data_IF_211921181464
#
_entry.id   IF_211921181464
#
_cell.length_a   1.000
_cell.length_b   1.000
_cell.length_c   1.000
_cell.angle_alpha   90.00
_cell.angle_beta   90.00
_cell.angle_gamma   90.00
#
_symmetry.space_group_name_H-M   'P 1'
#
loop_
_entity.id
_entity.type
_entity.pdbx_description
1 polymer ?
#
# COMPACT_ATOMS: atom_id res chain seq x y z
N UNK A 1 30.22 26.24 -16.72
CA UNK A 1 29.77 24.31 -15.74
C UNK A 1 28.18 25.03 -15.10
N UNK A 2 27.25 24.23 -16.15
CA UNK A 2 25.60 24.68 -15.51
C UNK A 2 25.36 23.92 -13.83
N UNK A 3 25.12 25.28 -13.34
CA UNK A 3 24.63 24.26 -12.08
C UNK A 3 23.40 23.80 -11.95
N UNK A 4 23.38 22.42 -11.44
CA UNK A 4 21.79 21.68 -11.69
C UNK A 4 21.56 22.30 -10.47
N UNK A 5 20.45 23.55 -10.67
CA UNK A 5 19.17 23.55 -9.56
C UNK A 5 18.40 22.22 -9.62
N UNK A 6 18.20 21.77 -8.44
CA UNK A 6 16.77 20.86 -8.27
C UNK A 6 15.69 21.19 -8.05
N UNK A 7 15.07 21.83 -8.68
CA UNK A 7 13.86 22.01 -8.79
C UNK A 7 12.54 20.95 -8.06
N UNK A 8 12.92 20.34 -7.10
CA UNK A 8 12.15 18.87 -7.43
C UNK A 8 12.23 18.75 -5.45
N UNK A 9 11.70 19.71 -4.81
CA UNK A 9 11.70 19.35 -3.09
C UNK A 9 10.31 19.56 -3.22
N UNK A 10 9.31 18.49 -3.90
CA UNK A 10 7.81 18.59 -2.55
C UNK A 10 8.54 18.64 -1.57
N UNK A 11 7.71 19.54 -0.81
CA UNK A 11 7.47 19.94 0.49
C UNK A 11 6.93 18.76 1.23
N UNK A 12 7.72 17.82 1.65
CA UNK A 12 7.58 16.72 2.79
C UNK A 12 7.96 17.19 4.57
N UNK A 13 7.12 17.70 4.77
CA UNK A 13 6.98 18.14 6.65
C UNK A 13 8.42 17.41 6.67
N UNK A 14 9.25 17.95 7.72
CA UNK A 14 10.60 17.63 8.15
C UNK A 14 10.16 16.20 8.93
N UNK A 15 8.88 16.11 9.49
CA UNK A 15 8.71 15.17 10.29
C UNK A 15 8.62 13.89 9.49
N UNK A 16 8.04 14.10 8.12
CA UNK A 16 7.34 12.80 7.21
C UNK A 16 8.79 12.90 6.59
N UNK A 17 9.91 13.43 6.31
CA UNK A 17 10.99 13.61 5.79
C UNK A 17 12.01 11.83 6.65
N UNK A 18 11.58 12.49 8.04
CA UNK A 18 12.61 12.26 9.23
C UNK A 18 12.17 10.31 9.63
N UNK A 19 10.93 10.24 9.39
CA UNK A 19 9.47 8.68 9.34
C UNK A 19 10.40 8.20 8.44
N UNK A 20 10.27 8.24 7.11
CA UNK A 20 10.59 8.34 5.76
C UNK A 20 11.95 7.33 5.79
N UNK A 21 13.36 8.00 6.35
CA UNK A 21 14.56 7.89 6.79
C UNK A 21 14.33 6.26 7.52
N UNK A 22 14.01 7.01 8.29
CA UNK A 22 13.77 5.98 9.53
C UNK A 22 13.46 4.85 9.11
N UNK A 23 12.10 4.51 8.43
CA UNK A 23 11.72 3.27 7.70
C UNK A 23 12.77 2.71 6.74
N UNK A 24 14.00 3.68 6.22
CA UNK A 24 14.53 3.03 4.88
C UNK A 24 15.66 2.43 5.24
N UNK A 25 15.96 2.68 6.16
CA UNK A 25 17.69 2.81 7.35
C UNK A 25 17.00 1.24 8.20
N UNK A 26 16.06 1.33 8.29
CA UNK A 26 15.43 0.15 9.29
C UNK A 26 15.09 -1.04 8.22
N UNK A 27 14.16 -1.13 7.45
CA UNK A 27 13.84 -2.19 6.35
C UNK A 27 14.39 -2.60 4.92
N UNK A 28 15.08 -1.40 4.97
CA UNK A 28 15.75 -1.81 3.69
C UNK A 28 16.98 -2.06 3.50
N UNK A 29 17.84 -1.03 4.38
CA UNK A 29 19.28 -1.73 5.08
C UNK A 29 19.65 -2.31 6.34
N UNK A 30 18.46 -2.63 6.72
CA UNK A 30 18.32 -3.87 7.62
C UNK A 30 19.37 -3.27 8.92
N UNK A 31 19.42 -1.71 9.30
CA UNK A 31 20.01 -1.46 10.30
C UNK A 31 19.22 -1.77 12.36
N UNK A 32 19.62 -1.95 12.94
CA UNK A 32 18.81 -2.19 14.16
C UNK A 32 18.22 -1.01 14.61
N UNK A 33 17.14 -0.62 14.96
CA UNK A 33 16.48 0.87 15.93
C UNK A 33 17.79 1.41 16.58
N UNK A 34 18.70 0.76 17.41
CA UNK A 34 19.51 1.82 17.88
C UNK A 34 20.63 2.45 17.16
N UNK A 35 20.98 1.53 15.91
CA UNK A 35 21.89 2.30 14.68
C UNK A 35 20.72 3.18 14.03
N UNK A 36 19.77 2.98 13.72
CA UNK A 36 18.64 4.30 12.87
C UNK A 36 18.93 5.21 13.86
N UNK A 37 19.04 4.70 15.66
CA UNK A 37 18.74 6.50 16.20
C UNK A 37 20.21 6.64 15.85
N UNK A 38 21.27 6.14 16.06
CA UNK A 38 22.61 6.62 16.15
C UNK A 38 22.68 7.54 14.47
N UNK A 39 22.50 7.29 13.77
CA UNK A 39 22.59 7.65 12.27
C UNK A 39 21.35 8.67 12.08
N UNK A 40 20.02 9.12 12.83
CA UNK A 40 19.50 9.81 12.99
C UNK A 40 19.72 10.79 13.67
N UNK A 41 20.23 10.95 14.67
CA UNK A 41 20.81 11.61 16.12
C UNK A 41 19.15 11.72 16.71
N UNK A 42 18.72 10.80 16.86
CA UNK A 42 17.33 10.65 18.05
C UNK A 42 17.00 9.65 18.86
N UNK A 43 15.98 9.59 19.90
CA UNK A 43 16.21 8.80 20.60
C UNK A 43 15.70 7.29 20.18
N UNK A 44 15.76 6.23 20.44
CA UNK A 44 15.71 4.72 20.29
C UNK A 44 14.13 4.97 20.47
N UNK A 45 13.47 5.23 21.44
CA UNK A 45 11.77 5.50 21.87
C UNK A 45 10.79 5.89 20.50
N UNK A 46 12.03 7.38 19.49
CA UNK A 46 11.54 8.56 19.05
C UNK A 46 10.93 7.18 17.34
N UNK A 47 12.76 6.82 17.43
CA UNK A 47 12.55 5.65 15.93
C UNK A 47 11.43 4.96 16.03
N UNK A 48 11.02 4.07 17.40
CA UNK A 48 10.03 3.16 17.41
C UNK A 48 8.96 3.72 16.67
N UNK A 49 8.63 4.68 17.60
CA UNK A 49 7.04 5.36 16.64
C UNK A 49 6.99 5.83 16.00
N UNK A 50 7.88 6.45 15.20
CA UNK A 50 8.53 6.61 13.50
C UNK A 50 7.83 5.65 12.87
N UNK A 51 8.62 4.17 13.00
CA UNK A 51 8.20 3.28 12.53
C UNK A 51 6.71 2.86 12.46
N UNK A 52 6.33 2.69 13.84
CA UNK A 52 4.92 2.52 13.80
C UNK A 52 3.47 3.37 13.16
N UNK A 53 4.47 4.42 12.99
CA UNK A 53 3.58 5.81 12.61
C UNK A 53 3.66 4.85 10.90
N UNK A 54 4.79 4.61 10.23
CA UNK A 54 5.01 4.60 8.96
C UNK A 54 4.23 3.41 8.35
N UNK A 55 4.16 2.74 9.45
CA UNK A 55 3.14 1.45 9.23
C UNK A 55 1.90 1.41 8.99
N UNK A 56 1.73 2.41 10.01
CA UNK A 56 0.04 2.77 10.38
C UNK A 56 -0.91 4.09 9.05
N UNK A 57 0.38 4.65 8.59
CA UNK A 57 0.21 5.19 7.45
C UNK A 57 0.44 5.06 6.08
N UNK A 58 0.43 3.60 5.48
CA UNK A 58 0.56 2.58 4.93
C UNK A 58 1.95 3.27 4.20
N UNK A 59 3.18 3.90 4.80
CA UNK A 59 4.18 4.93 3.66
C UNK A 59 5.18 3.40 3.81
N UNK A 60 4.78 2.23 4.67
CA UNK A 60 5.53 1.15 4.31
C UNK A 60 4.87 -0.21 4.46
N UNK A 61 4.61 -1.07 3.42
CA UNK A 61 4.37 -2.12 3.68
C UNK A 61 4.99 -3.38 3.32
N UNK A 62 4.86 -4.56 3.73
CA UNK A 62 5.84 -5.45 3.92
C UNK A 62 4.98 -6.28 3.52
N UNK A 63 5.49 -7.43 2.57
CA UNK A 63 4.76 -8.19 1.29
C UNK A 63 5.68 -10.04 2.05
N UNK A 64 4.80 -10.95 2.92
CA UNK A 64 5.31 -11.77 3.27
C UNK A 64 4.82 -13.22 2.08
N UNK A 65 5.42 -13.71 1.49
CA UNK A 65 5.22 -14.88 0.45
C UNK A 65 5.07 -16.07 0.85
N UNK A 66 5.01 -16.32 2.22
CA UNK A 66 4.68 -17.59 2.51
C UNK A 66 3.23 -18.21 2.10
N UNK A 67 3.31 -19.82 1.71
CA UNK A 67 1.88 -20.17 1.37
C UNK A 67 1.00 -19.25 -0.39
N UNK A 68 1.69 -18.83 -0.96
CA UNK A 68 1.33 -18.77 -2.18
C UNK A 68 0.73 -19.54 -3.16
N UNK A 69 1.39 -20.71 -3.14
CA UNK A 69 1.03 -21.64 -4.02
C UNK A 69 -0.66 -21.85 -3.97
N UNK A 70 -1.29 -22.32 -2.80
CA UNK A 70 -2.56 -22.84 -2.28
C UNK A 70 -3.50 -21.85 -2.79
N UNK A 71 -3.18 -20.26 -2.85
CA UNK A 71 -3.80 -19.28 -2.93
C UNK A 71 -4.02 -18.89 -4.47
N UNK A 72 -2.62 -19.58 -5.42
CA UNK A 72 -2.60 -19.05 -6.83
C UNK A 72 -3.76 -20.10 -7.12
N UNK A 73 -3.15 -21.70 -7.25
CA UNK A 73 -4.27 -22.50 -7.25
C UNK A 73 -5.58 -22.76 -6.95
N UNK A 74 -5.86 -21.96 -6.12
CA UNK A 74 -7.25 -21.44 -5.75
C UNK A 74 -7.84 -20.60 -6.93
N UNK A 75 -7.12 -19.42 -6.77
CA UNK A 75 -7.10 -17.87 -8.33
C UNK A 75 -7.36 -18.90 -9.57
N UNK A 76 -6.96 -19.57 -9.96
CA UNK A 76 -6.85 -20.49 -11.10
C UNK A 76 -7.88 -21.75 -10.97
N UNK A 77 -8.28 -21.76 -10.04
CA UNK A 77 -9.55 -23.07 -9.97
C UNK A 77 -10.99 -22.00 -10.00
N UNK A 78 -10.83 -20.83 -9.54
CA UNK A 78 -11.82 -19.86 -9.48
C UNK A 78 -11.98 -19.01 -11.34
N UNK A 79 -10.66 -18.88 -11.57
CA UNK A 79 -11.08 -18.23 -13.17
C UNK A 79 -11.29 -19.25 -14.37
N UNK A 80 -11.08 -20.33 -13.94
CA UNK A 80 -11.46 -21.10 -14.61
C UNK A 80 -13.20 -22.34 -14.23
N UNK A 81 -13.39 -21.79 -13.25
CA UNK A 81 -14.96 -22.56 -12.87
C UNK A 81 -15.57 -21.71 -13.12
N UNK A 82 -15.55 -20.48 -13.14
CA UNK A 82 -16.68 -19.37 -13.54
C UNK A 82 -15.88 -18.10 -14.58
N UNK A 83 -15.25 -18.35 -14.85
CA UNK A 83 -14.49 -17.83 -16.36
C UNK A 83 -14.22 -16.02 -16.35
N UNK A 84 -13.48 -16.13 -15.07
CA UNK A 84 -12.99 -14.95 -14.58
C UNK A 84 -12.07 -14.75 -15.27
N UNK A 85 -11.55 -13.34 -16.11
CA UNK A 85 -9.98 -12.67 -17.03
C UNK A 85 -9.15 -12.98 -15.33
N UNK A 86 -9.31 -12.90 -14.08
CA UNK A 86 -7.97 -12.41 -13.34
C UNK A 86 -8.74 -12.77 -11.94
N UNK A 87 -8.34 -13.68 -10.69
CA UNK A 87 -9.32 -13.83 -9.80
C UNK A 87 -7.62 -13.33 -8.40
N UNK A 88 -8.14 -12.74 -7.58
CA UNK A 88 -7.13 -12.60 -6.71
C UNK A 88 -7.27 -13.07 -4.82
N UNK A 89 -6.90 -14.09 -4.59
CA UNK A 89 -6.77 -14.77 -3.16
C UNK A 89 -5.91 -14.09 -2.27
N UNK A 90 -6.34 -13.74 -1.24
CA UNK A 90 -5.68 -13.83 -0.22
C UNK A 90 -6.26 -14.56 1.04
N UNK A 91 -4.57 -14.95 2.04
CA UNK A 91 -4.99 -15.37 3.33
C UNK A 91 -5.78 -14.77 3.98
N UNK A 92 -7.06 -15.54 4.51
CA UNK A 92 -7.61 -15.18 5.55
C UNK A 92 -7.23 -14.83 6.49
N UNK A 93 -7.45 -13.70 7.26
CA UNK A 93 -6.77 -13.12 8.54
C UNK A 93 -7.37 -14.05 9.98
N UNK A 94 -6.65 -14.19 11.04
CA UNK A 94 -6.57 -15.16 11.91
C UNK A 94 -7.88 -14.86 13.07
N UNK A 95 -8.28 -13.51 13.16
CA UNK A 95 -9.65 -13.03 13.38
C UNK A 95 -10.79 -13.29 12.88
N UNK A 96 -11.01 -13.39 11.72
CA UNK A 96 -12.13 -14.34 10.81
C UNK A 96 -13.14 -12.91 11.04
N UNK A 97 -12.81 -11.66 11.75
CA UNK A 97 -13.33 -10.42 11.92
C UNK A 97 -14.24 -9.30 10.40
N UNK A 98 -15.09 -9.28 9.91
CA UNK A 98 -15.47 -8.28 8.45
C UNK A 98 -14.66 -7.73 8.51
N UNK A 99 -14.07 -6.85 9.16
CA UNK A 99 -13.38 -5.71 9.14
C UNK A 99 -11.68 -6.22 8.99
N UNK A 100 -11.14 -7.25 9.36
CA UNK A 100 -9.95 -7.87 8.94
C UNK A 100 -10.32 -8.81 8.01
N UNK A 101 -11.14 -9.20 7.56
CA UNK A 101 -11.34 -9.39 5.63
C UNK A 101 -11.31 -8.35 5.07
N UNK A 102 -12.05 -7.52 5.42
CA UNK A 102 -12.27 -6.17 4.26
C UNK A 102 -10.65 -5.46 4.32
N UNK A 103 -9.67 -5.44 5.34
CA UNK A 103 -8.46 -5.24 5.43
C UNK A 103 -8.09 -5.90 4.17
N UNK A 104 -7.65 -7.13 4.96
CA UNK A 104 -6.48 -8.18 3.84
C UNK A 104 -7.22 -7.97 2.41
N UNK A 105 -8.82 -8.29 1.77
CA UNK A 105 -8.89 -8.34 0.30
C UNK A 105 -8.84 -6.88 0.10
N UNK A 106 -9.30 -5.45 0.64
CA UNK A 106 -8.94 -4.23 0.72
C UNK A 106 -7.24 -3.99 -0.04
N UNK A 107 -6.13 -4.80 0.95
CA UNK A 107 -4.83 -4.46 0.58
C UNK A 107 -4.41 -5.06 -0.65
N UNK A 108 -4.69 -6.13 -1.04
CA UNK A 108 -4.92 -6.47 -2.83
C UNK A 108 -5.61 -5.90 -3.37
N UNK A 109 -7.07 -5.51 -3.22
CA UNK A 109 -7.85 -4.82 -4.22
C UNK A 109 -7.21 -3.60 -4.31
N UNK A 110 -6.62 -2.53 -3.67
CA UNK A 110 -5.25 -1.49 -3.82
C UNK A 110 -4.57 -1.22 -4.69
N UNK A 111 -4.04 -2.46 -4.77
CA UNK A 111 -2.17 -2.74 -5.67
C UNK A 111 -3.24 -2.90 -6.75
N UNK A 112 -4.21 -3.76 -6.87
CA UNK A 112 -4.65 -4.50 -8.72
C UNK A 112 -5.18 -3.16 -8.96
N UNK A 113 -5.89 -2.27 -8.41
CA UNK A 113 -6.41 -0.77 -8.82
C UNK A 113 -5.35 0.08 -9.32
N UNK A 114 -4.31 0.05 -8.32
CA UNK A 114 -2.91 1.10 -8.96
C UNK A 114 -2.25 0.37 -10.42
N UNK A 115 -2.76 -1.28 -10.55
CA UNK A 115 -1.69 -1.65 -11.63
C UNK A 115 -2.61 -1.33 -13.20
N UNK A 116 -4.14 -1.69 -12.89
CA UNK A 116 -5.65 -2.00 -13.30
C UNK A 116 -5.60 -0.23 -14.15
N UNK A 117 -5.89 0.60 -13.48
CA UNK A 117 -6.09 1.96 -14.07
C UNK A 117 -4.89 1.97 -14.83
N UNK A 118 -5.87 2.26 -16.27
CA UNK A 118 -5.23 3.27 -16.84
C UNK A 118 -5.63 4.48 -17.31
N UNK A 119 -4.94 5.41 -18.34
CA UNK A 119 -5.34 6.76 -19.09
C UNK A 119 -6.99 6.32 -19.45
N UNK A 120 -7.45 7.36 -19.87
CA UNK A 120 -8.27 8.24 -20.32
C UNK A 120 -9.87 6.62 -19.94
N UNK A 121 -9.53 6.25 -18.69
CA UNK A 121 -10.64 5.15 -18.01
C UNK A 121 -11.56 5.83 -17.36
N UNK A 122 -13.06 5.44 -17.71
CA UNK A 122 -14.05 5.70 -16.51
C UNK A 122 -14.40 4.72 -15.35
N UNK A 123 -13.83 5.22 -14.21
CA UNK A 123 -14.38 4.25 -13.10
C UNK A 123 -15.14 4.51 -12.15
N UNK A 124 -16.31 3.26 -12.24
CA UNK A 124 -17.37 3.45 -11.38
C UNK A 124 -17.26 2.89 -10.41
N UNK A 125 -17.59 3.82 -9.11
CA UNK A 125 -17.24 3.50 -7.69
C UNK A 125 -18.23 3.23 -6.50
N UNK A 126 -18.75 2.09 -6.31
CA UNK A 126 -19.56 2.22 -5.33
C UNK A 126 -18.90 2.15 -3.65
N UNK A 127 -19.74 2.43 -2.38
CA UNK A 127 -19.22 2.17 -1.01
C UNK A 127 -19.42 1.12 -0.32
N UNK A 128 -18.50 0.89 0.59
CA UNK A 128 -17.89 -0.05 1.32
C UNK A 128 -16.78 -0.45 2.32
N UNK A 129 -16.67 -1.50 2.87
CA UNK A 129 -15.45 -1.23 4.03
C UNK A 129 -14.66 -2.01 3.45
N UNK A 130 -15.07 -2.78 2.07
CA UNK A 130 -13.72 -3.38 1.75
C UNK A 130 -12.67 -2.13 0.77
N UNK A 131 -13.96 -1.21 0.00
CA UNK A 131 -13.25 -0.29 -0.46
C UNK A 131 -12.51 0.79 -0.41
N UNK A 132 -13.01 0.85 0.90
CA UNK A 132 -12.36 2.49 1.95
C UNK A 132 -11.26 2.05 2.55
N UNK A 133 -11.13 0.39 2.51
CA UNK A 133 -9.81 -0.42 3.40
C UNK A 133 -9.24 -0.48 1.90
N UNK A 134 -9.54 -0.15 0.98
CA UNK A 134 -8.37 -0.55 -0.69
C UNK A 134 -7.59 0.71 -0.53
N UNK A 135 -7.89 1.99 0.02
CA UNK A 135 -7.34 3.21 -0.43
C UNK A 135 -5.81 2.94 0.74
N UNK A 136 -6.23 2.04 1.94
CA UNK A 136 -4.82 2.12 2.18
C UNK A 136 -3.62 1.95 1.38
N UNK A 137 -3.41 0.51 0.47
CA UNK A 137 -2.71 0.40 -1.08
C UNK A 137 -2.65 1.13 -1.52
N UNK A 138 -3.73 1.74 -1.94
CA UNK A 138 -4.17 2.23 -3.69
C UNK A 138 -2.74 3.19 -3.59
N UNK A 139 -1.89 3.51 -4.63
CA UNK A 139 -0.87 4.02 -5.00
C UNK A 139 -0.78 4.17 -6.40
N UNK A 140 -1.64 4.34 -7.57
CA UNK A 140 -1.69 4.69 -8.95
C UNK A 140 -0.99 5.58 -9.13
N UNK A 141 0.43 5.15 -9.67
CA UNK A 141 0.89 6.16 -11.07
C UNK A 141 -0.09 7.22 -11.39
N UNK A 142 0.71 8.48 -11.21
CA UNK A 142 -0.07 9.97 -12.21
C UNK A 142 -1.31 9.28 -13.32
N UNK A 143 -2.11 9.03 -13.70
CA UNK A 143 -3.32 8.62 -14.71
C UNK A 143 -3.90 10.07 -15.11
N UNK A 144 -3.60 9.79 -16.75
CA UNK A 144 -4.64 11.20 -17.38
C UNK A 144 -5.99 11.36 -17.70
N UNK A 145 -6.61 11.94 -17.69
CA UNK A 145 -7.81 11.65 -18.34
C UNK A 145 -8.92 10.94 -17.28
N UNK A 146 -8.77 10.54 -16.70
CA UNK A 146 -9.43 9.78 -15.76
C UNK A 146 -10.79 10.03 -15.13
N UNK A 147 -11.97 9.58 -15.86
CA UNK A 147 -13.19 9.86 -14.83
C UNK A 147 -13.66 8.49 -13.88
N UNK A 148 -13.98 9.66 -12.27
CA UNK A 148 -14.99 8.47 -11.64
C UNK A 148 -16.08 8.78 -11.31
N UNK A 149 -16.89 8.20 -11.23
CA UNK A 149 -18.76 8.27 -11.40
C UNK A 149 -19.25 7.23 -10.06
N UNK A 150 -20.08 7.82 -9.40
CA UNK A 150 -20.62 7.13 -8.31
C UNK A 150 -21.66 6.26 -9.16
N UNK A 151 -21.70 5.14 -8.67
CA UNK A 151 -22.71 3.79 -9.15
C UNK A 151 -23.90 4.18 -8.36
N UNK A 152 -23.90 4.32 -7.17
CA UNK A 152 -24.86 4.72 -6.04
C UNK A 152 -24.98 5.81 -5.97
N UNK A 153 -26.82 6.28 -5.81
CA UNK A 153 -27.76 7.57 -5.71
C UNK A 153 -27.56 7.62 -4.22
N UNK A 154 -27.08 9.10 -3.97
CA UNK A 154 -27.03 9.49 -2.70
C UNK A 154 -26.97 10.83 -2.76
#
# INVERSE_FOLDING_TARGET
MAKLRRDTHTAYSEASSLRLRAAWLYYNQGLTQKEVAERLGISRSTVIRLLDEAMKRSEVQIWISEGIDTCVELATKLERAYGLDEAVVVPAPRDNSADALAGAVGLALGQFLSEAIQNDMTIGVGWGRTMTAALSSFRPPRRERCKVVSLLGG
#
